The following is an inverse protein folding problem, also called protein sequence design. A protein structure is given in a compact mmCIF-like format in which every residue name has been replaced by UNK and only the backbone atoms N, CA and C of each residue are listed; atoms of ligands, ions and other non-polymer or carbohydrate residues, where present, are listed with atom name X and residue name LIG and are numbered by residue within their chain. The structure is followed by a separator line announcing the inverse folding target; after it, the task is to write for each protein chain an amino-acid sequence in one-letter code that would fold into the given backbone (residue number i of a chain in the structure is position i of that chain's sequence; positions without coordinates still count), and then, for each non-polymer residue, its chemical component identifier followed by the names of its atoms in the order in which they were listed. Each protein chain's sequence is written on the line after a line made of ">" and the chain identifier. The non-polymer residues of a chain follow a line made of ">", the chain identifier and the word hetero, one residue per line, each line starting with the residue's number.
data_IF_922363231912
#
_entry.id   IF_922363231912
#
_cell.length_a   1.000
_cell.length_b   1.000
_cell.length_c   1.000
_cell.angle_alpha   90.00
_cell.angle_beta   90.00
_cell.angle_gamma   90.00
#
_symmetry.space_group_name_H-M   'P 1'
#
loop_
_entity.id
_entity.type
_entity.pdbx_description
1 polymer ?
#
# COMPACT_ATOMS: atom_id res chain seq x y z
N UNK A 1 2.45 28.10 -1.05
CA UNK A 1 2.76 26.62 -1.20
C UNK A 1 2.81 26.01 0.14
N UNK A 2 1.23 25.14 0.07
CA UNK A 2 1.80 24.65 1.96
C UNK A 2 1.94 23.24 1.70
N UNK A 3 3.34 23.69 2.72
CA UNK A 3 4.65 22.50 3.20
C UNK A 3 3.84 21.57 3.65
N UNK A 4 2.54 21.69 4.24
CA UNK A 4 1.67 20.76 5.27
C UNK A 4 1.02 19.63 3.82
N UNK A 5 1.82 18.06 4.21
CA UNK A 5 0.97 17.12 3.57
C UNK A 5 -0.55 16.95 4.22
N UNK A 6 -1.57 16.55 3.59
CA UNK A 6 -2.86 16.15 3.66
C UNK A 6 -2.02 14.87 3.94
N UNK A 7 -3.70 14.05 4.64
CA UNK A 7 -3.87 13.03 5.27
C UNK A 7 -3.87 11.94 3.74
N UNK A 8 -4.51 12.72 2.70
CA UNK A 8 -4.77 11.92 1.96
C UNK A 8 -3.05 11.72 0.67
N UNK A 9 -2.33 12.47 0.83
CA UNK A 9 -1.29 12.05 0.75
C UNK A 9 -0.53 11.55 1.44
N UNK A 10 -0.36 11.09 2.55
CA UNK A 10 0.23 10.05 3.28
C UNK A 10 0.23 8.85 3.19
N UNK A 11 -1.39 8.92 2.78
CA UNK A 11 -2.38 6.96 2.54
C UNK A 11 -1.52 6.53 1.65
N UNK A 12 -1.76 7.42 0.17
CA UNK A 12 -0.93 7.10 -1.10
C UNK A 12 0.40 6.36 -1.06
N UNK A 13 1.30 7.31 -0.03
CA UNK A 13 2.54 7.15 0.03
C UNK A 13 2.87 5.86 0.83
N UNK A 14 2.25 5.96 1.79
CA UNK A 14 2.44 4.41 2.99
C UNK A 14 1.93 3.28 2.01
N UNK A 15 0.70 3.21 1.67
CA UNK A 15 0.26 2.16 0.99
C UNK A 15 0.95 2.22 -0.36
N UNK A 16 1.34 2.90 -1.46
CA UNK A 16 2.08 2.60 -2.60
C UNK A 16 3.68 1.80 -2.25
N UNK A 17 4.37 2.65 -1.22
CA UNK A 17 5.70 2.34 -0.93
C UNK A 17 5.40 0.90 -0.12
N UNK A 18 4.39 0.74 1.13
CA UNK A 18 4.48 -0.49 1.62
C UNK A 18 3.79 -2.07 0.37
N UNK A 19 3.57 -1.41 -0.68
CA UNK A 19 3.70 -2.40 -1.72
C UNK A 19 4.43 -2.58 -2.70
N UNK A 20 5.70 -2.19 -2.32
CA UNK A 20 7.22 -2.11 -2.87
C UNK A 20 7.11 -0.66 -4.74
N UNK A 21 6.33 0.12 -4.19
CA UNK A 21 6.91 1.19 -5.31
C UNK A 21 7.75 1.92 -4.78
N UNK A 22 9.10 2.56 -5.65
CA UNK A 22 9.82 3.44 -4.86
C UNK A 22 9.50 4.91 -4.80
N UNK A 23 10.59 5.46 -4.17
CA UNK A 23 10.03 7.11 -4.05
C UNK A 23 9.82 7.71 -5.46
N UNK A 24 10.59 7.25 -6.37
CA UNK A 24 9.78 7.93 -7.77
C UNK A 24 8.94 7.63 -7.96
N UNK A 25 8.15 6.65 -8.03
CA UNK A 25 7.06 5.79 -8.56
C UNK A 25 5.96 6.78 -7.55
N UNK A 26 6.05 6.72 -6.71
CA UNK A 26 5.31 7.45 -5.58
C UNK A 26 4.80 8.86 -6.10
N UNK A 27 6.07 9.49 -6.12
CA UNK A 27 6.51 10.80 -6.65
C UNK A 27 5.31 10.90 -8.00
N UNK A 28 5.22 10.18 -9.02
CA UNK A 28 4.61 10.16 -10.29
C UNK A 28 3.13 9.50 -9.74
N UNK A 29 2.88 8.89 -8.66
CA UNK A 29 1.31 8.82 -8.46
C UNK A 29 0.88 9.82 -7.91
N UNK A 30 1.53 9.79 -7.40
CA UNK A 30 1.03 11.51 -6.40
C UNK A 30 0.86 13.06 -7.30
N UNK A 31 1.65 13.28 -8.27
CA UNK A 31 1.38 13.79 -9.40
C UNK A 31 0.01 13.51 -10.39
N UNK A 32 -0.18 12.38 -10.81
CA UNK A 32 -1.14 12.36 -11.56
C UNK A 32 -2.49 11.78 -10.69
N UNK A 33 -2.52 12.13 -9.47
CA UNK A 33 -3.40 12.39 -8.42
C UNK A 33 -3.73 13.93 -8.26
N UNK A 34 -3.06 14.83 -8.35
CA UNK A 34 -3.21 16.34 -8.31
C UNK A 34 -2.15 16.74 -7.60
N UNK A 35 -1.27 16.04 -6.63
CA UNK A 35 -0.58 16.46 -5.60
C UNK A 35 1.09 16.39 -5.99
N UNK A 36 2.05 17.91 -6.10
CA UNK A 36 3.31 17.87 -6.42
C UNK A 36 4.19 17.38 -5.22
N UNK A 37 4.83 16.34 -5.27
CA UNK A 37 5.64 15.92 -4.68
C UNK A 37 6.89 15.47 -5.13
N UNK A 38 8.34 16.38 -4.92
CA UNK A 38 9.04 15.72 -5.91
C UNK A 38 10.18 14.47 -4.89
N UNK A 39 10.76 13.41 -5.36
CA UNK A 39 10.67 12.23 -4.55
C UNK A 39 11.59 11.99 -3.43
N UNK A 40 12.81 12.87 -3.19
CA UNK A 40 13.33 13.50 -2.12
C UNK A 40 12.28 14.25 -1.25
N UNK A 41 11.03 14.60 -1.47
CA UNK A 41 9.88 15.14 -0.34
C UNK A 41 9.68 13.83 0.06
N UNK A 42 8.48 12.97 -0.61
CA UNK A 42 8.67 11.67 -0.34
C UNK A 42 9.36 10.49 0.20
N UNK A 43 10.54 10.57 -0.12
CA UNK A 43 11.88 9.39 1.05
C UNK A 43 11.35 10.70 2.33
N UNK A 44 11.64 11.62 2.51
CA UNK A 44 11.88 12.40 3.99
C UNK A 44 10.66 12.82 4.72
N UNK A 45 9.52 12.24 3.78
CA UNK A 45 8.09 12.20 4.77
C UNK A 45 7.95 10.47 5.38
N UNK A 46 8.36 9.82 4.37
CA UNK A 46 8.62 8.45 4.82
C UNK A 46 9.23 7.93 6.24
N UNK A 47 10.64 8.59 6.25
CA UNK A 47 11.09 8.47 7.20
C UNK A 47 10.79 9.20 8.68
N UNK A 48 9.98 10.10 8.28
CA UNK A 48 9.45 11.07 9.45
C UNK A 48 8.64 10.12 10.27
N UNK A 49 7.54 9.64 8.99
CA UNK A 49 6.51 8.72 9.23
C UNK A 49 6.53 7.33 9.99
N UNK A 50 7.52 6.97 9.99
CA UNK A 50 8.27 5.27 10.38
C UNK A 50 9.32 5.54 11.89
N UNK A 51 9.51 7.22 11.84
CA UNK A 51 10.03 7.79 13.37
C UNK A 51 9.06 7.56 14.14
N UNK A 52 7.23 7.94 14.01
CA UNK A 52 6.57 7.95 14.74
C UNK A 52 5.61 6.69 14.77
N UNK A 53 5.83 5.62 13.69
CA UNK A 53 4.82 4.48 13.93
C UNK A 53 6.03 3.64 13.05
N UNK A 54 6.80 2.85 14.32
CA UNK A 54 8.32 2.15 14.17
C UNK A 54 7.61 0.54 13.75
N UNK A 55 6.08 0.65 14.28
CA UNK A 55 5.52 -0.36 14.00
C UNK A 55 5.18 -1.18 12.76
N UNK A 56 5.33 -0.10 11.40
CA UNK A 56 4.97 -0.43 10.51
C UNK A 56 5.46 -1.02 9.75
N UNK A 57 7.15 -1.36 10.11
CA UNK A 57 7.52 -2.42 9.78
C UNK A 57 8.18 -3.29 10.59
N UNK A 58 8.52 -4.50 10.16
CA UNK A 58 9.18 -5.82 11.13
C UNK A 58 10.30 -5.24 11.70
N UNK A 59 10.88 -6.17 12.19
CA UNK A 59 12.73 -5.78 13.30
C UNK A 59 13.21 -6.08 11.95
N UNK A 60 13.09 -6.73 11.00
CA UNK A 60 13.95 -6.81 9.92
C UNK A 60 13.70 -5.50 8.68
N UNK A 61 13.10 -4.84 8.83
CA UNK A 61 13.07 -3.46 8.43
C UNK A 61 12.04 -3.61 6.80
N UNK A 62 11.41 -4.69 6.94
CA UNK A 62 10.38 -5.09 6.11
C UNK A 62 9.35 -4.44 6.38
N UNK A 63 7.95 -3.86 5.49
CA UNK A 63 6.86 -3.58 5.56
C UNK A 63 5.99 -4.61 6.46
N UNK A 64 5.51 -4.29 7.43
CA UNK A 64 4.21 -5.09 8.19
C UNK A 64 2.98 -4.71 7.63
N UNK A 65 2.27 -5.31 6.28
CA UNK A 65 1.42 -4.98 5.60
C UNK A 65 0.21 -5.17 5.99
N UNK A 66 -0.21 -5.95 7.31
CA UNK A 66 -1.12 -6.30 7.91
C UNK A 66 -1.65 -4.87 9.04
N UNK A 67 -0.70 -4.34 9.78
CA UNK A 67 0.06 -3.24 10.15
C UNK A 67 -0.41 -2.02 9.49
N UNK A 68 -0.02 -1.92 8.55
CA UNK A 68 -0.11 -0.95 7.24
C UNK A 68 -1.56 -0.53 7.28
N UNK A 69 -2.19 -1.87 7.01
CA UNK A 69 -3.89 -2.01 6.30
C UNK A 69 -5.05 -1.45 7.25
N UNK A 70 -4.18 -1.70 8.90
CA UNK A 70 -4.60 -1.62 9.84
C UNK A 70 -4.74 -0.16 10.42
N UNK A 71 -3.41 0.41 10.46
CA UNK A 71 -2.97 1.75 10.09
C UNK A 71 -4.35 2.91 9.58
N UNK A 72 -4.14 2.23 8.18
CA UNK A 72 -4.78 3.21 7.55
C UNK A 72 -6.17 3.00 7.47
N UNK A 73 -6.84 1.83 8.12
CA UNK A 73 -8.22 1.71 8.92
C UNK A 73 -8.60 2.23 9.93
N UNK A 74 -7.39 2.71 10.56
CA UNK A 74 -7.65 4.01 12.12
C UNK A 74 -7.72 5.06 11.22
N UNK A 75 -7.41 5.73 10.38
CA UNK A 75 -7.77 6.53 9.86
C UNK A 75 -8.81 6.94 10.07
N UNK A 76 -9.18 8.01 10.21
CA UNK A 76 -10.96 8.23 10.60
C UNK A 76 -11.12 9.24 9.36
N UNK A 77 -11.00 8.46 8.17
CA UNK A 77 -11.23 8.42 6.49
C UNK A 77 -12.68 7.68 6.42
N UNK A 78 -13.95 7.63 5.43
CA UNK A 78 -14.45 6.94 4.88
C UNK A 78 -14.53 6.00 4.26
N UNK A 79 -14.56 4.93 4.31
CA UNK A 79 -13.65 3.58 3.50
C UNK A 79 -13.64 3.98 1.54
N UNK A 80 -15.00 4.42 1.68
CA UNK A 80 -14.97 4.81 -0.05
C UNK A 80 -13.47 5.79 -0.09
N UNK A 81 -13.80 6.80 0.36
CA UNK A 81 -12.49 7.68 -0.12
C UNK A 81 -11.21 7.41 0.27
N UNK A 82 -10.63 6.09 1.12
CA UNK A 82 -9.53 5.32 1.42
C UNK A 82 -9.66 4.83 -0.07
N UNK A 83 -10.18 3.74 -0.50
CA UNK A 83 -10.40 2.70 -1.03
C UNK A 83 -10.22 3.59 -2.80
N UNK A 84 -11.11 4.69 -2.99
CA UNK A 84 -10.77 5.43 -3.87
C UNK A 84 -9.27 6.10 -3.91
N UNK A 85 -8.30 6.30 -2.90
CA UNK A 85 -7.33 6.46 -2.81
C UNK A 85 -6.18 6.09 -2.79
N UNK A 86 -6.39 4.54 -2.71
CA UNK A 86 -5.55 3.46 -3.02
C UNK A 86 -5.87 2.50 -4.10
N UNK A 87 -6.67 2.74 -4.77
CA UNK A 87 -7.03 2.12 -6.27
C UNK A 87 -6.35 2.19 -7.34
N UNK A 88 -5.70 1.02 -7.92
CA UNK A 88 -4.55 0.97 -8.74
C UNK A 88 -5.29 1.28 -9.78
N UNK A 89 -4.58 2.11 -10.26
CA UNK A 89 -5.69 2.49 -11.59
C UNK A 89 -4.38 1.70 -12.36
N UNK A 90 -4.93 1.70 -13.97
CA UNK A 90 -4.26 1.25 -15.19
C UNK A 90 -3.35 1.89 -15.65
N UNK A 91 -2.83 3.38 -14.36
CA UNK A 91 -1.60 4.37 -14.97
C UNK A 91 -0.91 4.03 -13.68
N UNK A 92 -1.20 3.63 -12.61
CA UNK A 92 -0.47 3.06 -11.49
C UNK A 92 0.22 1.65 -12.09
N UNK A 93 0.10 0.79 -12.79
CA UNK A 93 -0.06 -0.41 -13.27
C UNK A 93 1.41 0.15 -14.23
N UNK A 94 1.27 0.97 -15.54
CA UNK A 94 1.68 1.69 -16.40
C UNK A 94 3.42 2.22 -15.64
N UNK A 95 3.12 2.84 -14.58
CA UNK A 95 4.03 3.31 -13.75
C UNK A 95 5.10 2.33 -12.88
N UNK A 96 4.80 1.20 -12.89
CA UNK A 96 4.82 0.11 -12.34
C UNK A 96 5.73 -0.56 -13.34
N UNK A 97 5.15 -0.86 -14.60
CA UNK A 97 5.51 -1.61 -15.56
C UNK A 97 6.78 -0.48 -15.89
N UNK A 98 6.93 0.45 -16.06
CA UNK A 98 8.09 1.13 -16.48
C UNK A 98 9.59 1.20 -15.80
N UNK A 99 9.10 1.06 -14.38
CA UNK A 99 10.26 0.99 -13.59
C UNK A 99 10.76 -0.49 -13.17
N UNK A 100 10.25 -1.14 -14.45
CA UNK A 100 10.65 -2.81 -14.16
C UNK A 100 10.41 -3.68 -13.27
N UNK A 101 9.45 -2.79 -12.46
CA UNK A 101 8.84 -3.49 -10.40
C UNK A 101 7.67 -4.80 -11.43
N UNK A 102 7.17 -5.05 -12.30
CA UNK A 102 6.05 -5.60 -12.70
C UNK A 102 6.16 -7.13 -12.25
N UNK A 103 7.76 -7.95 -12.45
CA UNK A 103 7.64 -8.73 -11.95
C UNK A 103 7.78 -9.04 -10.49
N UNK A 104 8.17 -8.26 -9.45
CA UNK A 104 8.10 -7.87 -8.44
C UNK A 104 6.71 -7.59 -7.52
N UNK A 105 5.90 -6.93 -8.42
CA UNK A 105 4.95 -6.73 -7.41
C UNK A 105 3.61 -7.52 -8.24
N UNK A 106 3.94 -8.61 -9.44
CA UNK A 106 3.22 -9.71 -9.81
C UNK A 106 2.98 -11.28 -8.64
N UNK A 107 4.70 -10.81 -8.46
CA UNK A 107 5.14 -11.84 -7.00
C UNK A 107 4.53 -11.31 -6.02
N UNK A 108 3.98 -10.31 -5.35
CA UNK A 108 3.80 -10.23 -4.04
C UNK A 108 2.17 -9.73 -4.30
N UNK A 109 1.79 -9.84 -5.65
CA UNK A 109 -0.05 -10.01 -5.39
C UNK A 109 -0.35 -11.63 -5.74
N UNK A 110 0.16 -12.44 -6.23
CA UNK A 110 0.06 -13.36 -6.41
C UNK A 110 0.01 -14.30 -4.95
N UNK A 111 1.23 -13.75 -4.32
CA UNK A 111 1.65 -13.98 -2.94
C UNK A 111 -0.34 -13.82 -1.81
N UNK A 112 -0.23 -12.85 -1.98
CA UNK A 112 -1.62 -12.30 -1.52
C UNK A 112 -3.00 -12.63 -2.09
N UNK A 113 -2.89 -13.25 -3.27
CA UNK A 113 -4.22 -14.17 -3.67
C UNK A 113 -4.05 -15.59 -3.18
N UNK A 114 -3.35 -15.69 -3.15
CA UNK A 114 -2.88 -17.28 -2.35
C UNK A 114 -2.82 -17.23 -0.91
N UNK A 115 -2.82 -16.27 -0.08
CA UNK A 115 -3.58 -16.03 1.15
C UNK A 115 -5.33 -16.03 1.68
N UNK A 116 -5.70 -15.37 0.76
CA UNK A 116 -6.96 -14.89 0.53
C UNK A 116 -8.15 -16.28 -0.17
N UNK A 117 -7.53 -17.60 -0.07
CA UNK A 117 -8.24 -18.33 -0.71
C UNK A 117 -9.09 -19.15 0.97
N UNK A 118 -10.47 -18.76 0.93
CA UNK A 118 -10.80 -19.51 2.15
C UNK A 118 -10.52 -21.12 2.06
N UNK A 119 -9.86 -21.26 3.52
CA UNK A 119 -9.90 -22.38 4.50
C UNK A 119 -11.78 -22.45 4.76
N UNK A 120 -12.69 -22.73 3.49
CA UNK A 120 -13.68 -22.95 3.97
C UNK A 120 -13.42 -24.68 3.92
N UNK A 121 -13.07 -25.30 5.43
CA UNK A 121 -13.41 -26.51 6.16
C UNK A 121 -14.91 -27.03 5.73
N UNK A 122 -15.13 -27.83 4.51
CA UNK A 122 -16.50 -28.39 5.01
C UNK A 122 -15.87 -30.10 5.80
N UNK A 123 -16.01 -29.41 6.90
CA UNK A 123 -16.33 -31.14 7.80
C UNK A 123 -18.07 -31.59 7.59
N UNK A 124 -18.29 -32.74 6.90
CA UNK A 124 -19.58 -32.97 7.24
C UNK A 124 -19.34 -34.61 6.48
N UNK A 125 -19.33 -35.02 7.34
CA UNK A 125 -20.18 -36.29 7.67
C UNK A 125 -20.14 -37.63 6.89
N UNK A 126 -19.44 -38.56 6.96
CA UNK A 126 -19.91 -39.82 7.03
C UNK A 126 -20.63 -40.49 8.41
N UNK A 127 -21.72 -40.43 8.48
CA UNK A 127 -21.82 -42.13 8.11
C UNK A 127 -23.01 -42.97 8.04
N UNK A 128 -23.07 -44.18 7.87
CA UNK A 128 -24.18 -45.39 7.93
C UNK A 128 -25.19 -45.09 6.75
N UNK A 129 -25.48 -46.07 6.66
CA UNK A 129 -25.09 -47.67 6.46
C UNK A 129 -25.28 -49.03 5.42
#
# INVERSE_FOLDING_TARGET
>A
MDDRWSDAEIIILIYFISRGFTDLAVSHVLHVRGYRRPPLAVWQMLQVILEQYPYLQTKTGHWDIDQVDEWIDSLSMEHEAVNWLISCTNIDAAIADEQELLETLLGNLAYICLRRAPITASSDQNPIQ
#
